data_IF_385418051296
#
_entry.id   IF_385418051296
#
_cell.length_a   1.000
_cell.length_b   1.000
_cell.length_c   1.000
_cell.angle_alpha   90.00
_cell.angle_beta   90.00
_cell.angle_gamma   90.00
#
_symmetry.space_group_name_H-M   'P 1'
#
loop_
_entity.id
_entity.type
_entity.pdbx_description
1 polymer ?
#
# COMPACT_ATOMS: atom_id res chain seq x y z
N UNK A 1 26.52 11.64 33.00
CA UNK A 1 25.84 11.89 31.85
C UNK A 1 25.34 12.94 31.27
N UNK A 2 26.13 13.22 29.89
CA UNK A 2 25.85 14.31 29.37
C UNK A 2 24.37 14.37 28.49
N UNK A 3 23.23 15.98 28.29
CA UNK A 3 22.21 15.69 27.79
C UNK A 3 22.46 15.26 26.48
N UNK A 4 23.49 14.85 26.00
CA UNK A 4 23.84 14.84 24.34
C UNK A 4 23.44 13.47 23.60
N UNK A 5 23.74 11.97 24.62
CA UNK A 5 23.44 11.22 24.50
C UNK A 5 21.77 10.71 24.68
N UNK A 6 21.03 11.18 24.97
CA UNK A 6 19.81 10.86 25.21
C UNK A 6 18.82 11.51 23.96
N UNK A 7 19.57 12.35 23.02
CA UNK A 7 19.31 12.45 22.03
C UNK A 7 19.46 11.49 20.62
N UNK A 8 20.74 10.43 21.02
CA UNK A 8 21.09 9.55 19.56
C UNK A 8 19.77 8.63 19.64
N UNK A 9 20.06 8.38 21.25
CA UNK A 9 18.97 7.12 21.63
C UNK A 9 17.33 7.43 20.68
N UNK A 10 16.96 8.56 21.11
CA UNK A 10 15.54 8.49 20.47
C UNK A 10 15.71 8.49 19.38
N UNK A 11 16.73 8.78 18.43
CA UNK A 11 16.83 9.44 16.75
C UNK A 11 16.76 7.45 15.85
N UNK A 12 17.48 6.81 16.69
CA UNK A 12 17.80 5.70 16.31
C UNK A 12 16.30 4.59 16.03
N UNK A 13 15.52 4.76 17.36
CA UNK A 13 14.14 4.16 17.42
C UNK A 13 13.38 4.50 16.60
N UNK A 14 12.92 5.50 15.58
CA UNK A 14 12.62 6.19 14.95
C UNK A 14 12.80 5.77 13.44
N UNK A 15 13.35 5.06 13.42
CA UNK A 15 13.93 4.35 11.75
C UNK A 15 13.23 2.76 11.50
N UNK A 16 13.12 2.33 12.71
CA UNK A 16 12.58 0.94 12.20
C UNK A 16 11.16 0.53 12.35
N UNK A 17 9.50 2.21 12.36
CA UNK A 17 8.28 1.49 12.46
C UNK A 17 8.11 1.83 10.97
N UNK A 18 8.21 0.91 10.13
CA UNK A 18 7.48 1.02 8.93
C UNK A 18 7.54 0.25 7.87
N UNK A 19 8.27 -1.05 8.23
CA UNK A 19 9.09 -1.55 7.03
C UNK A 19 8.25 -3.47 6.45
N UNK A 20 7.84 -3.76 7.59
CA UNK A 20 6.95 -5.33 8.19
C UNK A 20 5.38 -5.46 7.60
N UNK A 21 5.32 -4.43 6.23
CA UNK A 21 4.06 -4.49 6.27
C UNK A 21 3.68 -5.24 4.37
N UNK A 22 4.93 -5.19 3.97
CA UNK A 22 5.16 -5.76 2.47
C UNK A 22 5.99 -7.17 2.54
N UNK A 23 6.01 -8.04 2.03
CA UNK A 23 6.85 -9.54 1.85
C UNK A 23 8.13 -8.34 1.11
N UNK A 24 9.30 -9.36 1.48
CA UNK A 24 10.81 -9.05 0.76
C UNK A 24 10.27 -9.44 -0.80
N UNK A 25 10.63 -8.32 -1.83
CA UNK A 25 10.49 -8.18 -3.16
C UNK A 25 9.54 -8.14 -3.80
N UNK A 26 8.51 -7.96 -3.00
CA UNK A 26 6.89 -7.54 -3.52
C UNK A 26 6.90 -6.13 -3.92
N UNK A 27 6.93 -5.30 -4.86
CA UNK A 27 7.07 -3.96 -5.81
C UNK A 27 5.34 -4.16 -5.89
N UNK A 28 4.90 -3.27 -5.71
CA UNK A 28 3.38 -2.80 -5.71
C UNK A 28 3.61 -1.69 -6.92
N UNK A 29 2.77 -1.79 -7.63
CA UNK A 29 2.69 -1.10 -9.37
C UNK A 29 1.35 -0.20 -9.05
N UNK A 30 1.24 0.98 -9.47
CA UNK A 30 -0.06 1.83 -10.04
C UNK A 30 -0.85 0.95 -10.99
N UNK A 31 -2.25 0.81 -10.57
CA UNK A 31 -2.86 -0.12 -11.28
C UNK A 31 -3.62 -0.17 -12.81
N UNK A 32 -2.84 0.60 -13.81
CA UNK A 32 -2.98 1.36 -15.11
C UNK A 32 -1.70 0.69 -15.86
N UNK A 33 -1.25 -0.30 -15.62
CA UNK A 33 -0.17 -0.94 -16.59
C UNK A 33 -0.60 -1.86 -17.60
N UNK A 34 0.01 -2.07 -18.35
CA UNK A 34 0.13 -3.54 -19.17
C UNK A 34 1.12 -4.56 -18.93
N UNK A 35 2.38 -3.69 -18.82
CA UNK A 35 3.27 -4.81 -18.53
C UNK A 35 4.32 -4.35 -17.65
N UNK A 36 5.37 -5.07 -17.44
CA UNK A 36 6.30 -4.87 -15.71
C UNK A 36 7.35 -4.50 -16.38
N UNK A 37 7.67 -4.52 -18.20
CA UNK A 37 8.79 -3.93 -18.74
C UNK A 37 9.01 -2.95 -19.01
N UNK A 38 8.33 -1.88 -19.22
CA UNK A 38 7.92 -0.66 -19.61
C UNK A 38 8.16 0.46 -18.60
N UNK A 39 8.41 -0.09 -17.22
CA UNK A 39 8.45 0.56 -16.37
C UNK A 39 10.28 0.96 -16.39
N UNK A 40 11.22 -0.22 -16.43
CA UNK A 40 12.76 -0.22 -16.68
C UNK A 40 12.79 0.91 -18.12
N UNK A 41 12.68 0.91 -19.19
CA UNK A 41 12.90 1.63 -19.98
C UNK A 41 12.16 2.84 -20.02
N UNK A 42 10.88 3.32 -20.03
CA UNK A 42 10.18 4.94 -20.61
C UNK A 42 10.36 5.94 -18.84
N UNK A 43 10.56 4.71 -17.86
CA UNK A 43 10.66 5.77 -16.47
C UNK A 43 12.00 6.34 -16.13
N UNK A 44 13.13 6.10 -16.82
CA UNK A 44 14.28 6.46 -16.89
C UNK A 44 14.67 7.88 -16.89
N UNK A 45 13.80 8.74 -17.42
CA UNK A 45 14.05 9.80 -17.80
C UNK A 45 12.42 10.62 -17.83
N UNK A 46 11.91 10.07 -17.10
CA UNK A 46 10.31 10.84 -16.83
C UNK A 46 10.85 11.73 -15.54
N UNK A 47 9.39 12.89 -15.56
CA UNK A 47 9.88 13.78 -14.55
C UNK A 47 8.75 13.59 -13.02
N UNK A 48 8.24 12.38 -13.51
CA UNK A 48 7.61 11.25 -12.31
C UNK A 48 6.54 12.27 -12.02
N UNK A 49 5.46 12.58 -13.47
CA UNK A 49 4.41 13.02 -13.27
C UNK A 49 3.10 12.23 -12.32
N UNK A 50 3.08 11.10 -12.32
CA UNK A 50 2.21 10.22 -11.74
C UNK A 50 2.50 10.01 -10.14
N UNK A 51 3.38 10.39 -10.06
CA UNK A 51 3.15 10.97 -8.30
C UNK A 51 3.36 12.04 -7.85
N UNK A 52 3.65 13.08 -8.59
CA UNK A 52 3.17 14.56 -8.27
C UNK A 52 1.41 14.88 -8.10
N UNK A 53 0.69 13.56 -9.25
CA UNK A 53 -1.02 13.92 -9.42
C UNK A 53 -1.65 12.92 -8.33
N UNK A 54 -0.78 12.53 -7.80
CA UNK A 54 -1.17 11.69 -6.91
C UNK A 54 -1.65 12.04 -5.85
N UNK A 55 -3.36 12.44 -5.73
CA UNK A 55 -3.93 13.61 -4.33
C UNK A 55 -2.99 12.19 -2.90
N UNK A 56 -3.37 11.05 -3.43
CA UNK A 56 -3.34 10.06 -1.88
C UNK A 56 -1.88 10.12 -1.22
N UNK A 57 -1.03 10.84 -2.47
CA UNK A 57 0.61 10.80 -2.45
C UNK A 57 1.26 9.25 -1.96
N UNK A 58 0.50 8.41 -2.39
CA UNK A 58 1.01 7.40 -1.97
C UNK A 58 2.18 6.24 -3.33
N UNK A 59 2.22 7.07 -4.55
CA UNK A 59 3.39 6.75 -5.52
C UNK A 59 4.38 7.40 -5.00
N UNK A 60 5.53 6.40 -4.85
CA UNK A 60 7.01 6.58 -4.24
C UNK A 60 7.58 6.33 -5.56
N UNK A 61 8.77 7.38 -6.00
CA UNK A 61 10.01 6.47 -7.07
C UNK A 61 10.81 6.36 -6.29
N UNK A 62 11.32 4.84 -6.55
CA UNK A 62 12.42 3.78 -5.85
C UNK A 62 13.94 4.70 -6.86
N UNK A 63 14.56 4.03 -6.32
CA UNK A 63 15.97 3.95 -6.35
C UNK A 63 15.95 3.83 -8.06
N UNK A 64 15.30 2.80 -8.42
CA UNK A 64 15.92 2.25 -9.91
C UNK A 64 14.18 3.74 -10.45
N UNK A 65 14.44 4.34 -10.49
CA UNK A 65 13.49 5.75 -11.17
C UNK A 65 12.01 4.72 -11.37
N UNK A 66 11.45 3.94 -11.20
CA UNK A 66 10.16 3.13 -10.94
C UNK A 66 9.24 3.55 -9.89
N UNK A 67 7.83 4.03 -10.28
CA UNK A 67 6.99 4.09 -9.35
C UNK A 67 6.79 2.97 -8.69
N UNK A 68 6.40 2.81 -7.51
CA UNK A 68 5.56 2.10 -6.83
C UNK A 68 4.34 2.52 -5.62
N UNK A 69 3.97 1.82 -5.27
CA UNK A 69 2.60 2.35 -4.44
C UNK A 69 3.64 1.89 -2.45
N UNK A 70 3.28 2.78 -1.92
CA UNK A 70 3.00 2.50 -0.27
C UNK A 70 1.74 3.00 0.21
N UNK A 71 1.27 1.76 1.13
CA UNK A 71 -0.05 2.16 1.79
C UNK A 71 0.48 2.19 3.10
N UNK A 72 1.85 3.11 3.48
CA UNK A 72 1.91 3.30 4.85
C UNK A 72 0.69 4.17 5.60
N UNK A 73 0.27 5.52 4.89
CA UNK A 73 -0.69 6.47 5.36
C UNK A 73 -1.90 6.38 5.11
N UNK A 74 -2.14 5.64 3.58
CA UNK A 74 -3.47 6.10 2.32
C UNK A 74 -3.35 4.91 1.40
N UNK A 75 -4.34 4.90 1.02
CA UNK A 75 -4.64 3.70 -0.23
C UNK A 75 -5.28 4.64 -1.44
N UNK A 76 -5.33 3.70 -2.54
CA UNK A 76 -5.34 3.65 -3.90
C UNK A 76 -6.80 4.74 -4.25
N UNK A 77 -7.29 5.51 -4.75
CA UNK A 77 -8.34 6.02 -4.60
C UNK A 77 -8.90 5.20 -6.51
N UNK A 78 -8.51 4.75 -7.12
CA UNK A 78 -8.49 4.68 -8.58
C UNK A 78 -8.86 5.33 -9.41
N UNK A 79 -8.39 6.90 -8.71
CA UNK A 79 -8.86 8.03 -9.96
C UNK A 79 -8.53 8.20 -10.65
N UNK A 80 -7.39 7.53 -11.59
CA UNK A 80 -7.07 7.38 -13.23
C UNK A 80 -5.95 9.05 -12.97
N UNK A 81 -6.13 9.59 -12.11
CA UNK A 81 -5.10 10.86 -12.26
C UNK A 81 -3.16 10.15 -12.91
N UNK A 82 -2.82 9.08 -12.19
CA UNK A 82 -1.54 8.94 -12.51
C UNK A 82 -1.72 8.13 -13.85
N UNK A 83 -2.43 7.85 -14.23
CA UNK A 83 -2.16 7.38 -16.33
C UNK A 83 -2.63 8.80 -16.71
N UNK A 84 -3.48 8.95 -16.43
CA UNK A 84 -4.23 10.54 -17.15
C UNK A 84 -2.90 11.48 -17.49
N UNK A 85 -1.46 11.88 -16.37
CA UNK A 85 -0.52 12.43 -16.33
C UNK A 85 1.09 11.44 -16.56
N UNK A 86 0.94 10.36 -17.32
CA UNK A 86 1.42 9.89 -17.77
C UNK A 86 2.46 10.16 -19.12
N UNK A 87 3.86 10.62 -19.10
CA UNK A 87 3.72 11.09 -20.56
C UNK A 87 4.30 10.11 -21.72
N UNK A 88 4.74 8.81 -20.95
CA UNK A 88 5.80 7.96 -21.69
C UNK A 88 4.23 6.11 -22.27
N UNK A 89 3.07 6.90 -21.92
CA UNK A 89 2.25 5.70 -22.12
C UNK A 89 2.17 4.59 -21.05
N UNK A 90 3.02 4.50 -20.28
CA UNK A 90 3.35 3.56 -19.07
C UNK A 90 1.97 2.96 -18.39
N UNK A 91 1.39 3.84 -17.92
CA UNK A 91 0.32 4.18 -17.19
C UNK A 91 -0.85 4.40 -18.19
N UNK A 92 -1.73 3.65 -18.44
CA UNK A 92 -3.03 3.88 -19.58
C UNK A 92 -4.27 3.62 -18.84
N UNK A 93 -5.23 4.21 -18.98
CA UNK A 93 -6.64 4.77 -17.99
C UNK A 93 -7.15 2.86 -18.30
N UNK A 94 -7.36 2.62 -20.21
CA UNK A 94 -7.41 1.70 -20.94
C UNK A 94 -6.98 0.32 -20.07
N UNK A 95 -5.91 -0.07 -19.43
CA UNK A 95 -5.32 -0.85 -18.63
C UNK A 95 -5.72 -0.92 -17.28
N UNK A 96 -6.26 -0.40 -16.71
CA UNK A 96 -7.52 -0.24 -15.35
C UNK A 96 -7.55 -1.38 -14.75
N UNK A 97 -6.74 -1.96 -13.61
CA UNK A 97 -6.62 -3.25 -13.43
C UNK A 97 -6.96 -3.40 -12.13
N UNK A 98 -7.09 -4.38 -10.87
CA UNK A 98 -6.80 -4.72 -10.14
C UNK A 98 -5.62 -4.79 -9.38
N UNK A 99 -4.94 -3.72 -8.50
CA UNK A 99 -3.62 -3.99 -8.21
C UNK A 99 -3.30 -5.38 -7.40
N UNK A 100 -2.16 -5.55 -7.99
CA UNK A 100 -1.41 -6.97 -7.95
C UNK A 100 -0.86 -7.22 -6.88
N UNK A 101 -1.61 -7.47 -6.14
CA UNK A 101 -1.30 -7.69 -4.28
C UNK A 101 -1.98 -9.29 -3.96
N UNK A 102 -1.40 -9.61 -2.75
CA UNK A 102 -2.99 -10.34 -1.94
C UNK A 102 -2.35 -9.69 -0.37
N UNK A 103 -3.63 -9.16 -0.19
CA UNK A 103 -4.00 -8.72 1.00
C UNK A 103 -4.35 -9.50 2.01
N UNK A 104 -3.76 -9.59 3.18
CA UNK A 104 -4.14 -10.88 4.17
C UNK A 104 -3.78 -10.27 5.84
N UNK A 105 -4.80 -10.64 6.43
CA UNK A 105 -5.02 -10.36 7.88
C UNK A 105 -3.93 -11.83 8.57
N UNK A 106 -2.87 -11.09 9.62
CA UNK A 106 -2.66 -11.63 10.26
C UNK A 106 -3.08 -11.82 11.68
N UNK A 107 -3.72 -13.29 11.78
CA UNK A 107 -4.76 -13.67 12.84
C UNK A 107 -4.38 -13.26 14.17
N UNK A 108 -2.71 -13.31 14.47
CA UNK A 108 -2.11 -13.47 15.82
C UNK A 108 -2.01 -11.70 16.27
N UNK A 109 -1.83 -10.93 14.90
CA UNK A 109 -1.48 -9.38 15.23
C UNK A 109 -2.96 -9.05 15.65
N UNK A 110 -4.34 -9.49 14.62
CA UNK A 110 -5.31 -8.22 14.54
C UNK A 110 -6.39 -8.83 15.86
N UNK A 111 -6.37 -7.03 16.46
CA UNK A 111 -6.93 -7.20 17.96
C UNK A 111 -8.67 -8.19 17.50
N UNK A 112 -9.48 -7.80 16.40
CA UNK A 112 -10.71 -8.74 16.28
C UNK A 112 -10.68 -10.01 16.73
N UNK A 113 -9.28 -11.08 16.37
CA UNK A 113 -9.27 -11.97 15.93
C UNK A 113 -8.71 -12.98 17.64
N UNK A 114 -8.25 -11.59 18.48
CA UNK A 114 -7.90 -11.97 19.51
C UNK A 114 -8.76 -11.66 20.71
N UNK A 115 -10.37 -11.21 20.11
CA UNK A 115 -11.87 -11.26 20.93
C UNK A 115 -11.97 -9.50 21.37
N UNK A 116 -10.97 -8.77 20.56
CA UNK A 116 -11.27 -6.73 20.72
C UNK A 116 -12.15 -6.51 19.73
N UNK A 117 -13.00 -6.31 19.83
CA UNK A 117 -13.87 -5.09 18.95
C UNK A 117 -12.97 -4.51 17.92
N UNK A 118 -12.77 -4.80 17.12
CA UNK A 118 -12.50 -3.44 16.29
C UNK A 118 -12.83 -3.82 14.52
N UNK A 119 -13.33 -2.24 14.30
CA UNK A 119 -14.01 -2.53 12.80
C UNK A 119 -12.82 -1.44 11.66
N UNK A 120 -11.88 -0.90 12.02
CA UNK A 120 -11.03 0.06 11.69
C UNK A 120 -10.51 -0.17 10.20
N UNK A 121 -10.16 -1.47 9.36
CA UNK A 121 -10.16 -2.18 8.26
C UNK A 121 -11.74 -2.15 7.25
N UNK A 122 -12.74 -2.11 8.06
CA UNK A 122 -13.98 -2.15 7.24
C UNK A 122 -14.27 -1.23 7.00
N UNK A 123 -14.30 -0.06 8.25
CA UNK A 123 -14.78 1.51 7.98
C UNK A 123 -14.37 1.84 6.82
N UNK A 124 -12.70 1.93 6.64
CA UNK A 124 -12.35 2.85 4.91
C UNK A 124 -12.25 2.09 3.56
N UNK A 125 -13.12 0.46 3.81
CA UNK A 125 -13.17 -0.04 3.06
C UNK A 125 -14.22 0.43 1.74
N UNK A 126 -14.09 0.92 0.92
CA UNK A 126 -15.42 1.02 -0.11
C UNK A 126 -16.12 0.07 -0.97
N UNK A 127 -15.26 -0.94 -1.50
CA UNK A 127 -15.94 -2.36 -1.50
C UNK A 127 -16.89 -3.35 -0.73
N UNK A 128 -16.63 -2.51 0.19
CA UNK A 128 -17.07 -3.77 1.33
C UNK A 128 -16.69 -5.01 1.02
N UNK A 129 -15.36 -5.02 0.91
CA UNK A 129 -14.54 -6.25 0.68
C UNK A 129 -13.98 -7.57 2.15
N UNK A 130 -14.27 -6.93 3.31
CA UNK A 130 -13.94 -7.41 4.70
C UNK A 130 -15.08 -7.51 5.41
N UNK A 131 -15.84 -8.90 5.54
CA UNK A 131 -16.73 -9.74 5.91
C UNK A 131 -15.77 -10.35 7.11
N UNK A 132 -17.22 -10.22 8.36
CA UNK A 132 -16.70 -10.30 9.47
C UNK A 132 -17.51 -11.26 10.35
N UNK A 133 -17.14 -13.06 10.36
CA UNK A 133 -17.60 -14.44 10.93
C UNK A 133 -17.80 -14.07 12.40
N UNK A 134 -19.41 -13.79 13.14
CA UNK A 134 -19.35 -13.81 14.12
C UNK A 134 -19.37 -12.85 15.33
N UNK A 135 -19.07 -11.37 14.63
CA UNK A 135 -18.41 -9.93 14.59
C UNK A 135 -16.67 -10.01 15.46
N UNK A 136 -16.37 -11.10 15.05
CA UNK A 136 -14.66 -10.70 15.22
C UNK A 136 -13.52 -11.25 14.49
N UNK A 137 -13.65 -12.50 13.54
CA UNK A 137 -13.17 -12.99 12.85
C UNK A 137 -13.17 -12.42 10.87
N UNK A 138 -12.73 -11.27 11.23
CA UNK A 138 -12.54 -10.70 9.94
C UNK A 138 -11.83 -11.05 8.49
N UNK A 139 -12.14 -11.43 7.45
CA UNK A 139 -12.00 -12.56 6.32
C UNK A 139 -12.15 -11.21 5.05
N UNK A 140 -10.46 -11.21 4.28
CA UNK A 140 -11.32 -10.37 2.85
C UNK A 140 -11.74 -11.46 1.87
N UNK A 141 -12.53 -11.19 1.17
CA UNK A 141 -13.36 -11.35 0.26
C UNK A 141 -12.75 -10.57 -1.05
N UNK A 142 -13.15 -11.71 -2.12
CA UNK A 142 -12.79 -11.68 -3.84
C UNK A 142 -13.90 -10.29 -4.22
N UNK A 143 -14.32 -9.53 -3.28
CA UNK A 143 -14.86 -7.81 -4.09
C UNK A 143 -13.00 -6.69 -3.67
N UNK A 144 -12.35 -7.45 -2.96
CA UNK A 144 -10.95 -6.73 -2.37
C UNK A 144 -10.11 -6.47 -4.20
N UNK A 145 -9.79 -5.19 -4.13
CA UNK A 145 -9.03 -4.46 -4.91
C UNK A 145 -7.89 -4.18 -4.87
N UNK A 146 -7.51 -4.32 -3.70
CA UNK A 146 -6.46 -4.17 -2.77
C UNK A 146 -6.00 -2.91 -3.05
N UNK A 147 -6.90 -1.67 -2.98
CA UNK A 147 -6.45 -0.38 -2.50
C UNK A 147 -5.41 -0.07 -1.67
N UNK A 148 -5.20 -0.83 -0.37
CA UNK A 148 -4.81 -0.57 0.74
C UNK A 148 -5.02 0.38 1.63
N UNK A 149 -6.13 0.72 1.60
CA UNK A 149 -7.24 1.64 2.52
C UNK A 149 -6.66 1.10 4.21
N UNK A 150 -7.06 -0.14 4.30
CA UNK A 150 -7.32 -1.00 5.37
C UNK A 150 -6.17 -0.92 5.91
N UNK A 151 -4.84 -0.95 5.36
CA UNK A 151 -3.51 -0.93 5.62
C UNK A 151 -3.40 -0.31 6.49
N UNK A 152 -3.29 1.46 6.03
CA UNK A 152 -3.26 2.44 6.18
C UNK A 152 -3.69 2.92 7.67
N UNK A 153 -4.87 2.01 8.03
CA UNK A 153 -6.09 2.29 9.05
C UNK A 153 -6.13 1.27 10.06
N UNK A 154 -5.37 0.19 9.89
CA UNK A 154 -4.58 -0.81 10.97
C UNK A 154 -4.30 -0.44 12.35
N UNK A 155 -4.56 -0.29 13.47
CA UNK A 155 -3.76 0.47 14.19
C UNK A 155 -2.81 -0.46 15.57
N UNK A 156 -2.46 -1.83 14.86
CA UNK A 156 -1.60 -3.12 15.33
C UNK A 156 -1.42 -3.44 14.04
N UNK A 157 -1.14 -2.73 12.98
CA UNK A 157 -0.45 -2.81 11.85
C UNK A 157 -0.37 -4.92 11.18
N UNK A 158 -2.19 -5.57 11.51
CA UNK A 158 -2.41 -6.64 10.93
C UNK A 158 -2.80 -6.63 9.54
N UNK A 159 -2.26 -6.31 8.94
CA UNK A 159 -2.62 -6.41 7.33
C UNK A 159 -1.16 -6.70 6.56
N UNK A 160 -0.90 -7.54 6.15
CA UNK A 160 0.81 -7.69 5.54
C UNK A 160 0.48 -7.67 3.85
N UNK A 161 1.11 -7.31 2.52
CA UNK A 161 0.78 -7.76 1.74
C UNK A 161 2.07 -8.55 1.54
N UNK A 162 1.36 -9.57 0.43
CA UNK A 162 2.26 -10.98 0.00
C UNK A 162 2.25 -10.92 -1.38
N UNK A 163 3.25 -11.41 -1.91
CA UNK A 163 3.45 -12.05 -3.42
C UNK A 163 1.85 -12.78 -3.87
N UNK A 164 1.74 -12.30 -4.96
CA UNK A 164 0.70 -13.29 -5.63
C UNK A 164 1.23 -14.39 -6.63
N UNK A 165 1.03 -15.49 -6.17
CA UNK A 165 1.39 -16.56 -6.18
C UNK A 165 1.22 -17.21 -8.16
#
# INVERSE_FOLDING_TARGET
MERRELFSFLSSSIKEVGRDKVEEGVILRPPYYKGKDAFGTECQNCEAQCASLCQEQIIIIGEDKTPYLDFSKRGCTYCDECALGCPSDVLLVENKSKIVANIVINKDKCLSWQGVMCFSCKDPCQEDAIDFKAMFMPEINEKCTNCGFCIARCPVDALDIKKVS
#
